data_IF_869099097791
#
_entry.id   IF_869099097791
#
_cell.length_a   1.000
_cell.length_b   1.000
_cell.length_c   1.000
_cell.angle_alpha   90.00
_cell.angle_beta   90.00
_cell.angle_gamma   90.00
#
_symmetry.space_group_name_H-M   'P 1'
#
loop_
_entity.id
_entity.type
_entity.pdbx_description
1 polymer ?
#
# COMPACT_ATOMS: atom_id res chain seq x y z
N UNK A 1 -9.64 -23.24 10.32
CA UNK A 1 -9.86 -21.69 10.93
C UNK A 1 -9.04 -21.52 12.22
N UNK A 2 -8.21 -20.58 12.68
CA UNK A 2 -7.64 -21.15 14.10
C UNK A 2 -8.35 -20.24 14.84
N UNK A 3 -9.28 -21.11 15.73
CA UNK A 3 -9.68 -20.59 16.97
C UNK A 3 -9.25 -19.28 17.72
N UNK A 4 -8.09 -18.76 17.58
CA UNK A 4 -7.11 -17.92 18.46
C UNK A 4 -7.77 -16.40 18.19
N UNK A 5 -8.34 -15.87 18.37
CA UNK A 5 -8.89 -14.54 17.86
C UNK A 5 -7.85 -12.95 18.64
N UNK A 6 -6.66 -13.68 19.00
CA UNK A 6 -5.51 -12.48 18.98
C UNK A 6 -4.28 -12.43 17.64
N UNK A 7 -4.74 -13.38 16.84
CA UNK A 7 -4.06 -13.34 15.45
C UNK A 7 -4.53 -12.32 14.70
N UNK A 8 -3.75 -11.19 13.82
CA UNK A 8 -4.24 -10.03 12.45
C UNK A 8 -3.23 -10.77 11.82
N UNK A 9 -4.49 -10.40 10.74
CA UNK A 9 -3.79 -11.08 9.10
C UNK A 9 -4.20 -9.75 8.17
N UNK A 10 -3.21 -9.97 7.77
CA UNK A 10 -3.12 -8.83 6.17
C UNK A 10 -4.12 -9.51 5.23
N UNK A 11 -5.32 -8.75 4.78
CA UNK A 11 -6.31 -9.85 4.08
C UNK A 11 -5.95 -8.67 2.45
N UNK A 12 -7.13 -9.09 1.42
CA UNK A 12 -7.01 -8.35 0.38
C UNK A 12 -5.96 -7.83 -0.17
N UNK A 13 -5.20 -9.01 -0.70
CA UNK A 13 -3.98 -8.58 -2.08
C UNK A 13 -4.36 -8.57 -3.25
N UNK A 14 -5.68 -7.86 -3.66
CA UNK A 14 -6.00 -8.10 -5.10
C UNK A 14 -5.43 -6.84 -6.09
N UNK A 15 -4.47 -5.82 -5.20
CA UNK A 15 -3.60 -4.71 -5.60
C UNK A 15 -2.42 -4.76 -5.29
N UNK A 16 -2.25 -6.33 -4.90
CA UNK A 16 -0.34 -6.26 -3.97
C UNK A 16 0.16 -6.63 -5.49
N UNK A 17 1.40 -5.83 -6.07
CA UNK A 17 2.15 -6.07 -7.32
C UNK A 17 3.33 -6.25 -6.90
N UNK A 18 4.16 -6.91 -7.59
CA UNK A 18 5.57 -7.02 -7.46
C UNK A 18 6.81 -5.98 -7.81
N UNK A 19 7.01 -5.64 -6.39
CA UNK A 19 8.12 -4.30 -6.84
C UNK A 19 8.62 -3.89 -8.21
N UNK A 20 9.06 -4.62 -9.02
CA UNK A 20 9.39 -4.62 -10.28
C UNK A 20 8.63 -3.63 -11.71
N UNK A 21 7.40 -4.27 -11.54
CA UNK A 21 6.53 -3.95 -12.29
C UNK A 21 6.03 -2.97 -11.58
N UNK A 22 6.08 -2.14 -10.36
CA UNK A 22 6.01 -0.54 -10.13
C UNK A 22 7.15 0.26 -10.06
N UNK A 23 8.46 -0.07 -10.31
CA UNK A 23 9.60 0.53 -10.60
C UNK A 23 9.73 0.96 -12.20
N UNK A 24 9.37 -0.28 -13.20
CA UNK A 24 9.70 0.14 -14.50
C UNK A 24 8.74 1.13 -14.94
N UNK A 25 9.21 2.35 -15.09
CA UNK A 25 8.88 3.34 -15.55
C UNK A 25 8.35 3.71 -16.92
N UNK A 26 8.27 3.02 -17.77
CA UNK A 26 8.31 3.75 -19.01
C UNK A 26 6.82 3.42 -19.81
N UNK A 27 5.50 2.71 -19.06
CA UNK A 27 4.44 3.29 -19.81
C UNK A 27 3.60 2.92 -18.42
N UNK A 28 3.90 3.07 -17.03
CA UNK A 28 2.67 2.33 -15.99
C UNK A 28 2.36 4.06 -14.59
N UNK A 29 3.15 4.97 -15.09
CA UNK A 29 3.34 5.82 -13.83
C UNK A 29 2.16 6.31 -13.87
N UNK A 30 0.88 5.73 -14.96
CA UNK A 30 -0.14 7.05 -15.15
C UNK A 30 -1.57 6.27 -13.86
N UNK A 31 -1.09 5.36 -13.66
CA UNK A 31 -2.61 4.65 -12.77
C UNK A 31 -1.92 4.99 -11.37
N UNK A 32 -2.84 5.14 -10.67
CA UNK A 32 -2.46 5.57 -9.42
C UNK A 32 -3.98 4.21 -8.84
N UNK A 33 -3.17 3.61 -8.06
CA UNK A 33 -3.77 2.57 -7.23
C UNK A 33 -3.93 2.65 -5.56
N UNK A 34 -5.11 2.56 -5.43
CA UNK A 34 -5.24 2.16 -3.65
C UNK A 34 -6.29 2.95 -3.05
N UNK A 35 -6.22 3.04 -1.61
CA UNK A 35 -7.37 4.22 -0.76
C UNK A 35 -6.83 5.25 -0.26
N UNK A 36 -7.63 6.24 -1.13
CA UNK A 36 -6.38 8.13 -1.02
C UNK A 36 -6.44 8.22 0.37
N UNK A 37 -6.94 8.40 1.79
CA UNK A 37 -7.07 8.61 2.90
C UNK A 37 -5.34 7.83 3.28
N UNK A 38 -4.78 6.66 2.92
CA UNK A 38 -4.05 6.05 3.34
C UNK A 38 -2.34 5.94 1.97
N UNK A 39 -2.85 6.53 0.93
CA UNK A 39 -1.80 6.85 0.54
C UNK A 39 -0.57 7.62 0.29
N UNK A 40 0.71 7.30 0.55
CA UNK A 40 1.77 7.80 0.60
C UNK A 40 1.81 9.09 -0.53
N UNK A 41 2.12 10.34 -0.34
CA UNK A 41 2.37 11.57 -0.40
C UNK A 41 3.32 11.57 -2.19
N UNK A 42 4.36 10.46 -2.17
CA UNK A 42 4.98 9.93 -3.34
C UNK A 42 3.91 9.63 -4.63
N UNK A 43 3.09 8.35 -3.97
CA UNK A 43 1.79 7.91 -4.82
C UNK A 43 1.41 8.94 -5.61
N UNK A 44 0.83 10.26 -4.45
CA UNK A 44 0.04 11.11 -5.18
C UNK A 44 0.59 11.78 -6.26
N UNK A 45 1.89 12.02 -5.55
CA UNK A 45 2.84 13.08 -6.88
C UNK A 45 3.16 11.98 -8.30
N UNK A 46 2.78 11.02 -8.70
CA UNK A 46 3.18 10.07 -9.38
C UNK A 46 4.67 9.29 -9.40
N UNK A 47 5.30 9.54 -8.29
CA UNK A 47 6.56 8.73 -8.41
C UNK A 47 5.79 7.21 -8.46
N UNK A 48 7.37 6.53 -8.35
CA UNK A 48 7.33 4.99 -8.39
C UNK A 48 7.06 4.90 -6.64
N UNK A 49 6.21 3.87 -6.52
CA UNK A 49 6.10 2.96 -5.59
C UNK A 49 7.31 2.23 -4.71
N UNK A 50 7.62 2.55 -3.47
CA UNK A 50 8.74 1.87 -2.87
C UNK A 50 7.99 1.10 -1.24
N UNK A 51 9.16 0.43 -0.68
CA UNK A 51 8.46 -0.34 0.71
C UNK A 51 7.80 0.56 1.26
N UNK A 52 8.51 1.82 1.49
CA UNK A 52 8.19 3.27 2.23
C UNK A 52 6.79 3.97 2.04
N UNK A 53 5.92 3.43 1.11
CA UNK A 53 4.64 4.08 0.79
C UNK A 53 4.19 2.61 1.70
N UNK A 54 4.46 1.37 1.90
CA UNK A 54 3.69 0.76 2.39
C UNK A 54 3.64 1.02 4.09
N UNK A 55 4.59 1.56 4.42
CA UNK A 55 5.12 2.08 5.92
C UNK A 55 4.24 3.48 6.53
N UNK A 56 3.84 4.49 5.56
CA UNK A 56 2.86 5.50 5.34
C UNK A 56 2.21 4.86 5.85
N UNK A 57 0.91 3.90 4.55
CA UNK A 57 -0.17 3.93 4.79
C UNK A 57 -0.86 2.93 6.35
N UNK A 58 0.29 1.69 6.31
CA UNK A 58 0.13 1.70 7.70
C UNK A 58 0.42 2.47 8.99
N UNK A 59 0.99 3.53 8.82
CA UNK A 59 1.25 4.70 9.91
C UNK A 59 -0.61 5.45 9.85
N UNK A 60 -0.81 5.14 8.93
CA UNK A 60 -2.41 6.16 8.54
C UNK A 60 -3.57 5.29 9.40
N UNK A 61 -3.20 3.92 9.14
CA UNK A 61 -4.28 3.04 9.69
C UNK A 61 -3.93 3.06 11.15
N UNK A 62 -2.71 2.97 11.50
CA UNK A 62 -2.39 2.90 13.00
C UNK A 62 -2.96 4.62 13.65
N UNK A 63 -3.12 5.25 13.10
CA UNK A 63 -3.58 6.93 13.39
C UNK A 63 -5.15 6.64 13.69
N UNK A 64 -5.67 5.87 12.82
CA UNK A 64 -6.85 5.90 13.16
C UNK A 64 -7.67 5.10 14.17
N UNK A 65 -6.69 4.62 14.93
CA UNK A 65 -6.59 3.36 16.47
C UNK A 65 -6.86 4.49 17.43
N UNK A 66 -6.20 6.11 16.97
CA UNK A 66 -5.80 6.60 18.72
C UNK A 66 -7.11 7.60 19.09
#
# INVERSE_FOLDING_TARGET
>A
MSDNYNELFIIDLGLCKPISDLQDSDNKINEIYGVLPYMAPEILRKKPYIPESDIYSFSIIMWEFT
#
